data_IF_534358677536
#
_entry.id   IF_534358677536
#
_cell.length_a   1.000
_cell.length_b   1.000
_cell.length_c   1.000
_cell.angle_alpha   90.00
_cell.angle_beta   90.00
_cell.angle_gamma   90.00
#
_symmetry.space_group_name_H-M   'P 1'
#
loop_
_entity.id
_entity.type
_entity.pdbx_description
1 polymer ?
#
# COMPACT_ATOMS: atom_id res chain seq x y z
N UNK A 1 27.71 17.11 13.58
CA UNK A 1 27.24 15.79 14.36
C UNK A 1 26.46 15.44 12.78
N UNK A 2 26.84 14.03 12.59
CA UNK A 2 25.49 12.62 11.93
C UNK A 2 24.11 11.99 13.14
N UNK A 3 23.23 12.53 13.21
CA UNK A 3 22.15 12.19 13.65
C UNK A 3 21.76 10.99 12.90
N UNK A 4 21.51 9.96 13.95
CA UNK A 4 20.39 8.59 13.25
C UNK A 4 19.50 8.71 11.91
N UNK A 5 18.88 10.08 12.57
CA UNK A 5 17.19 10.50 11.64
C UNK A 5 18.22 10.85 10.15
N UNK A 6 19.05 11.73 10.48
CA UNK A 6 19.68 12.50 9.40
C UNK A 6 20.46 11.02 8.59
N UNK A 7 20.99 10.67 8.91
CA UNK A 7 21.90 8.84 8.48
C UNK A 7 20.81 8.25 7.58
N UNK A 8 19.39 8.19 8.10
CA UNK A 8 18.30 7.62 7.69
C UNK A 8 17.58 8.15 6.34
N UNK A 9 17.57 9.21 6.16
CA UNK A 9 16.94 10.42 5.78
C UNK A 9 18.05 10.57 4.31
N UNK A 10 19.33 10.09 4.64
CA UNK A 10 20.42 10.42 3.49
C UNK A 10 20.36 8.89 2.77
N UNK A 11 20.27 8.14 2.87
CA UNK A 11 20.11 6.68 2.65
C UNK A 11 18.81 6.22 2.05
N UNK A 12 18.01 6.77 2.39
CA UNK A 12 16.19 6.80 1.86
C UNK A 12 16.30 7.47 0.64
N UNK A 13 17.17 8.72 0.54
CA UNK A 13 17.57 9.59 -0.68
C UNK A 13 18.58 9.49 -1.68
N UNK A 14 19.79 8.73 -1.36
CA UNK A 14 20.63 8.37 -2.04
C UNK A 14 20.32 7.04 -3.06
N UNK A 15 18.90 6.58 -2.19
CA UNK A 15 18.99 4.83 -3.02
C UNK A 15 18.25 5.29 -4.23
N UNK A 16 18.78 4.17 -5.24
CA UNK A 16 18.59 4.48 -6.70
C UNK A 16 18.36 3.01 -7.44
N UNK A 17 17.85 2.74 -8.45
CA UNK A 17 17.39 1.54 -9.29
C UNK A 17 19.04 0.94 -9.44
N UNK A 18 19.76 1.17 -9.09
CA UNK A 18 21.89 0.76 -9.70
C UNK A 18 21.54 0.09 -7.89
N UNK A 19 21.08 -0.04 -6.93
CA UNK A 19 21.25 -0.59 -5.80
C UNK A 19 20.37 -1.62 -5.50
N UNK A 20 19.75 -2.01 -6.81
CA UNK A 20 18.83 -3.41 -6.50
C UNK A 20 19.36 -4.31 -6.71
N UNK A 21 19.53 -5.30 -6.03
CA UNK A 21 20.24 -6.64 -6.52
C UNK A 21 19.38 -7.52 -6.86
N UNK A 22 19.69 -8.78 -7.40
CA UNK A 22 18.41 -9.58 -8.46
C UNK A 22 17.71 -10.34 -7.17
N UNK A 23 18.82 -10.84 -5.91
CA UNK A 23 18.07 -11.19 -5.07
C UNK A 23 16.91 -10.24 -4.10
N UNK A 24 16.81 -9.14 -3.92
CA UNK A 24 16.18 -8.22 -3.23
C UNK A 24 14.51 -8.05 -4.45
N UNK A 25 14.99 -8.14 -5.40
CA UNK A 25 13.77 -8.00 -6.62
C UNK A 25 13.36 -9.49 -6.45
N UNK A 26 13.38 -10.50 -6.42
CA UNK A 26 13.20 -11.90 -6.45
C UNK A 26 12.39 -11.82 -5.21
N UNK A 27 12.81 -11.85 -4.22
CA UNK A 27 12.02 -11.64 -2.66
C UNK A 27 11.00 -10.88 -2.80
N UNK A 28 11.25 -9.46 -3.24
CA UNK A 28 10.04 -8.27 -3.39
C UNK A 28 8.77 -8.54 -4.53
N UNK A 29 9.17 -9.35 -5.66
CA UNK A 29 8.07 -9.58 -6.23
C UNK A 29 7.03 -10.72 -5.85
N UNK A 30 7.87 -12.02 -5.00
CA UNK A 30 6.95 -12.56 -4.31
C UNK A 30 6.24 -11.52 -3.05
N UNK A 31 6.65 -11.11 -2.16
CA UNK A 31 6.06 -10.37 -1.28
C UNK A 31 4.95 -9.71 -1.75
N UNK A 32 5.32 -8.43 -3.20
CA UNK A 32 4.09 -8.03 -3.76
C UNK A 32 2.61 -8.91 -4.49
N UNK A 33 3.24 -10.26 -4.67
CA UNK A 33 2.52 -11.34 -5.35
C UNK A 33 1.44 -11.31 -4.47
N UNK A 34 2.09 -12.08 -3.12
CA UNK A 34 1.33 -12.92 -2.06
C UNK A 34 0.64 -11.73 -1.38
N UNK A 35 1.38 -10.34 -0.97
CA UNK A 35 0.15 -9.36 -0.46
C UNK A 35 -1.09 -8.76 -1.37
N UNK A 36 -0.76 -8.84 -2.98
CA UNK A 36 -2.32 -8.59 -3.33
C UNK A 36 -3.31 -9.93 -3.45
N UNK A 37 -2.34 -11.30 -3.56
CA UNK A 37 -3.18 -12.34 -3.17
C UNK A 37 -4.32 -12.31 -1.89
N UNK A 38 -2.98 -11.95 -0.47
CA UNK A 38 -4.23 -11.94 0.48
C UNK A 38 -5.08 -10.37 0.54
N UNK A 39 -4.73 -9.57 0.09
CA UNK A 39 -5.22 -8.48 0.06
C UNK A 39 -6.65 -8.37 -0.32
N UNK A 40 -6.18 -8.78 -1.94
CA UNK A 40 -7.85 -8.98 -2.52
C UNK A 40 -8.83 -10.17 -1.76
N UNK A 41 -7.81 -11.35 -1.52
CA UNK A 41 -8.89 -12.63 -0.40
C UNK A 41 -9.87 -11.59 0.82
N UNK A 42 -9.12 -10.54 1.36
CA UNK A 42 -9.50 -9.71 2.39
C UNK A 42 -10.59 -8.87 2.11
N UNK A 43 -10.24 -8.38 0.87
CA UNK A 43 -12.12 -7.79 1.01
C UNK A 43 -13.29 -8.14 0.91
N UNK A 44 -13.20 -9.18 0.91
CA UNK A 44 -14.53 -9.92 1.61
C UNK A 44 -15.15 -9.66 2.88
N UNK A 45 -14.30 -9.59 3.40
CA UNK A 45 -13.92 -9.49 4.98
C UNK A 45 -15.06 -8.29 5.65
N UNK A 46 -15.92 -8.17 6.77
CA UNK A 46 -16.70 -7.53 7.22
C UNK A 46 -16.12 -6.71 7.76
N UNK A 47 -14.87 -6.31 8.33
CA UNK A 47 -13.64 -5.09 8.76
C UNK A 47 -13.26 -4.80 7.74
N UNK A 48 -13.04 -5.30 6.56
CA UNK A 48 -12.73 -4.41 5.06
C UNK A 48 -13.97 -3.57 4.77
N UNK A 49 -15.38 -4.15 4.97
CA UNK A 49 -16.30 -3.84 4.40
C UNK A 49 -16.97 -2.26 5.18
N UNK A 50 -16.43 -2.07 6.72
CA UNK A 50 -17.05 -1.52 7.42
C UNK A 50 -15.91 0.02 7.05
N UNK A 51 -14.52 -0.52 6.59
CA UNK A 51 -13.69 0.64 6.74
C UNK A 51 -13.60 1.40 5.31
N UNK A 52 -14.58 0.56 4.32
CA UNK A 52 -14.88 1.25 2.96
C UNK A 52 -15.86 1.64 2.96
N UNK A 53 -16.92 1.56 3.82
CA UNK A 53 -17.94 2.95 3.92
C UNK A 53 -17.43 3.76 4.12
N UNK A 54 -17.08 3.53 6.04
CA UNK A 54 -16.12 5.01 6.12
C UNK A 54 -15.57 5.78 4.96
N UNK A 55 -14.38 5.27 4.41
CA UNK A 55 -14.22 6.02 3.59
C UNK A 55 -15.03 6.72 2.19
N UNK A 56 -15.79 6.24 2.30
CA UNK A 56 -17.22 7.20 1.02
C UNK A 56 -17.21 8.55 1.42
N UNK A 57 -17.17 9.10 2.86
CA UNK A 57 -17.39 10.30 3.33
C UNK A 57 -16.29 11.33 2.91
N UNK A 58 -15.13 10.86 1.97
CA UNK A 58 -13.78 11.52 2.02
C UNK A 58 -13.86 11.74 0.09
N UNK A 59 -13.74 12.89 -0.31
CA UNK A 59 -13.75 12.84 -1.85
C UNK A 59 -12.29 13.99 -1.86
N UNK A 60 -11.67 13.50 -3.06
CA UNK A 60 -10.48 14.83 -3.31
C UNK A 60 -10.38 14.26 -5.21
N UNK A 61 -10.09 15.26 -5.60
CA UNK A 61 -9.61 15.39 -7.16
C UNK A 61 -9.18 14.42 -7.42
N UNK A 62 -8.02 13.86 -6.56
CA UNK A 62 -6.94 13.14 -7.02
C UNK A 62 -7.31 11.43 -6.50
N UNK A 63 -7.81 10.33 -7.55
CA UNK A 63 -8.40 9.03 -6.94
C UNK A 63 -7.60 8.14 -7.08
N UNK A 64 -7.86 6.72 -6.45
CA UNK A 64 -6.92 5.56 -6.06
C UNK A 64 -7.58 4.22 -5.87
N UNK A 65 -7.37 3.65 -6.94
CA UNK A 65 -8.36 2.34 -6.69
C UNK A 65 -8.07 1.73 -5.07
N UNK A 66 -9.74 0.77 -5.10
CA UNK A 66 -9.81 0.22 -3.88
C UNK A 66 -9.61 -1.65 -4.53
N UNK A 67 -8.68 -2.37 -4.13
CA UNK A 67 -8.53 -3.61 -4.48
C UNK A 67 -10.03 -4.65 -4.47
N UNK A 68 -9.89 -5.35 -4.90
CA UNK A 68 -11.38 -6.00 -5.09
C UNK A 68 -13.01 -5.17 -5.73
N UNK A 69 -12.84 -3.92 -6.19
CA UNK A 69 -14.09 -3.12 -6.41
C UNK A 69 -13.64 -2.61 -7.87
N UNK A 70 -14.15 -3.07 -8.73
CA UNK A 70 -13.96 -2.20 -10.40
C UNK A 70 -14.87 -0.91 -10.06
N UNK A 71 -14.24 0.11 -10.34
CA UNK A 71 -15.27 1.63 -10.47
C UNK A 71 -15.41 2.17 -8.78
N UNK A 72 -14.77 1.67 -8.30
CA UNK A 72 -14.75 2.40 -6.67
C UNK A 72 -13.13 2.61 -6.90
N UNK A 73 -13.43 4.54 -6.43
CA UNK A 73 -12.14 4.68 -6.01
C UNK A 73 -12.48 6.06 -5.07
N UNK A 74 -11.42 5.92 -4.42
CA UNK A 74 -10.99 6.91 -3.05
C UNK A 74 -9.90 7.82 -3.41
N UNK A 75 -9.96 8.74 -2.54
CA UNK A 75 -8.66 9.39 -1.98
C UNK A 75 -6.97 8.61 -2.35
N UNK A 76 -6.18 8.61 -2.62
CA UNK A 76 -5.21 8.04 -1.95
C UNK A 76 -4.89 7.87 -0.87
N UNK A 77 -4.89 8.57 0.14
CA UNK A 77 -5.13 8.20 1.66
C UNK A 77 -5.78 7.23 2.12
N UNK A 78 -7.22 7.43 1.43
CA UNK A 78 -7.88 6.48 2.25
C UNK A 78 -8.16 5.29 1.14
N UNK A 79 -7.61 5.26 0.09
CA UNK A 79 -7.00 3.38 -0.89
C UNK A 79 -6.14 2.99 -0.25
N UNK A 80 -5.31 3.66 0.22
CA UNK A 80 -4.56 2.66 0.65
C UNK A 80 -4.72 2.42 2.17
N UNK A 81 -4.99 3.24 2.99
CA UNK A 81 -5.82 2.86 4.27
C UNK A 81 -6.69 1.40 4.07
N UNK A 82 -8.01 1.38 3.27
CA UNK A 82 -8.67 0.17 2.68
C UNK A 82 -7.85 -1.12 2.28
N UNK A 83 -7.07 -0.59 1.45
CA UNK A 83 -6.28 -1.64 0.85
C UNK A 83 -5.07 -2.31 1.84
N UNK A 84 -4.76 -1.25 2.69
CA UNK A 84 -3.64 -2.09 3.94
C UNK A 84 -4.05 -2.72 5.12
N UNK A 85 -5.76 -2.44 5.58
CA UNK A 85 -6.81 -3.28 5.80
C UNK A 85 -7.05 -4.54 5.28
N UNK A 86 -7.28 -4.66 3.59
CA UNK A 86 -7.26 -5.75 3.12
C UNK A 86 -6.63 -6.47 3.58
N UNK A 87 -5.32 -6.45 3.03
CA UNK A 87 -4.13 -7.06 3.77
C UNK A 87 -3.97 -8.02 4.91
N UNK A 88 -4.52 -6.95 6.04
CA UNK A 88 -4.54 -7.84 7.97
C UNK A 88 -5.53 -8.12 8.21
N UNK A 89 -6.25 -8.44 7.01
CA UNK A 89 -8.20 -8.95 7.43
C UNK A 89 -8.31 -10.46 7.78
#
# INVERSE_FOLDING_TARGET
>A
SQTITGNFASVIHGLNANHLTDQVIQRSKRMILDTLGVGLQGTGTEVCHKVTQYSKLYRSDTSSTVWGHLGFRLPPLYAAFVNGVAVSS
#
